data_IF_966346446484
#
_entry.id   IF_966346446484
#
_cell.length_a   1.000
_cell.length_b   1.000
_cell.length_c   1.000
_cell.angle_alpha   90.00
_cell.angle_beta   90.00
_cell.angle_gamma   90.00
#
_symmetry.space_group_name_H-M   'P 1'
#
loop_
_entity.id
_entity.type
_entity.pdbx_description
1 polymer ?
#
# COMPACT_ATOMS: atom_id res chain seq x y z
N UNK A 1 -41.00 56.15 40.10
CA UNK A 1 -40.22 55.49 40.54
C UNK A 1 -39.33 54.87 39.17
N UNK A 2 -38.46 55.24 38.81
CA UNK A 2 -37.10 54.88 37.44
C UNK A 2 -36.70 53.46 38.47
N UNK A 3 -36.54 52.44 37.01
CA UNK A 3 -35.54 51.15 37.43
C UNK A 3 -35.47 51.04 35.68
N UNK A 4 -34.18 51.32 35.68
CA UNK A 4 -33.08 51.35 34.59
C UNK A 4 -32.90 49.99 33.53
N UNK A 5 -33.82 50.02 32.91
CA UNK A 5 -33.21 48.41 31.55
C UNK A 5 -31.87 48.61 31.14
N UNK A 6 -30.52 48.64 31.96
CA UNK A 6 -28.90 48.70 31.48
C UNK A 6 -28.36 47.37 31.00
N UNK A 7 -29.59 46.41 31.71
CA UNK A 7 -28.38 44.69 31.60
C UNK A 7 -28.65 44.11 30.68
N UNK A 8 -29.31 44.39 29.45
CA UNK A 8 -29.37 43.61 28.16
C UNK A 8 -28.81 43.89 27.10
N UNK A 9 -28.49 45.14 27.09
CA UNK A 9 -27.69 46.00 25.71
C UNK A 9 -26.52 45.45 25.82
N UNK A 10 -25.30 45.51 27.05
CA UNK A 10 -24.14 44.85 27.22
C UNK A 10 -23.62 43.74 26.87
N UNK A 11 -25.01 42.57 27.26
CA UNK A 11 -24.53 41.45 26.83
C UNK A 11 -24.89 40.98 25.52
N UNK A 12 -25.92 41.53 24.60
CA UNK A 12 -25.91 41.21 23.23
C UNK A 12 -24.40 42.22 22.55
N UNK A 13 -23.46 43.21 22.80
CA UNK A 13 -22.44 43.79 22.68
C UNK A 13 -21.03 42.26 22.43
N UNK A 14 -21.19 41.91 24.09
CA UNK A 14 -20.14 40.67 23.90
C UNK A 14 -20.89 39.49 22.79
N UNK A 15 -22.05 39.48 22.82
CA UNK A 15 -22.40 38.25 22.32
C UNK A 15 -21.69 38.40 20.70
N UNK A 16 -22.09 39.16 20.18
CA UNK A 16 -21.58 39.79 18.73
C UNK A 16 -19.98 39.42 18.41
N UNK A 17 -19.05 40.26 19.50
CA UNK A 17 -17.85 40.31 19.22
C UNK A 17 -17.50 38.53 19.47
N UNK A 18 -17.67 37.83 20.17
CA UNK A 18 -17.08 36.13 20.99
C UNK A 18 -17.64 35.67 19.25
N UNK A 19 -19.02 35.85 18.45
CA UNK A 19 -19.67 35.17 17.73
C UNK A 19 -18.48 36.26 16.11
N UNK A 20 -17.91 37.13 16.27
CA UNK A 20 -16.88 37.34 14.98
C UNK A 20 -15.79 36.94 14.96
N UNK A 21 -15.11 36.28 16.42
CA UNK A 21 -13.83 35.67 16.92
C UNK A 21 -13.68 34.49 16.38
N UNK A 22 -15.12 33.71 16.68
CA UNK A 22 -15.57 32.30 16.39
C UNK A 22 -15.39 32.26 14.98
N UNK A 23 -16.10 33.03 14.30
CA UNK A 23 -16.68 32.68 12.91
C UNK A 23 -14.80 32.96 12.14
N UNK A 24 -13.89 34.22 12.70
CA UNK A 24 -12.36 34.28 12.53
C UNK A 24 -11.74 33.13 12.44
N UNK A 25 -11.80 32.67 13.76
CA UNK A 25 -11.46 31.19 13.79
C UNK A 25 -11.77 29.95 13.24
N UNK A 26 -13.05 29.95 12.68
CA UNK A 26 -13.01 28.91 11.80
C UNK A 26 -13.21 28.92 10.34
N UNK A 27 -12.59 30.80 9.88
CA UNK A 27 -12.71 30.99 9.15
C UNK A 27 -10.86 30.39 8.52
N UNK A 28 -10.04 30.60 9.19
CA UNK A 28 -8.42 30.32 9.42
C UNK A 28 -8.14 28.81 9.58
N UNK A 29 -9.14 28.19 10.55
CA UNK A 29 -9.31 26.44 10.40
C UNK A 29 -9.54 26.00 9.49
N UNK A 30 -10.58 26.85 8.69
CA UNK A 30 -10.99 26.40 7.00
C UNK A 30 -10.01 26.46 5.84
N UNK A 31 -9.19 27.27 6.28
CA UNK A 31 -7.83 27.85 5.18
C UNK A 31 -6.70 27.47 5.50
N UNK A 32 -6.15 26.60 6.48
CA UNK A 32 -5.19 26.56 7.13
C UNK A 32 -4.68 24.78 7.59
N UNK A 33 -5.38 24.08 6.76
CA UNK A 33 -5.11 22.45 6.37
C UNK A 33 -5.68 22.29 6.18
N UNK A 34 -5.36 22.48 4.27
CA UNK A 34 -5.39 21.41 3.61
C UNK A 34 -4.39 21.40 2.37
N UNK A 35 -3.22 21.79 2.70
CA UNK A 35 -2.36 21.59 1.43
C UNK A 35 -1.57 20.50 2.49
N UNK A 36 -2.42 18.90 2.56
CA UNK A 36 -2.11 17.84 2.38
C UNK A 36 -0.89 17.17 1.73
N UNK A 37 0.54 16.76 2.57
CA UNK A 37 1.70 16.51 1.43
C UNK A 37 1.06 15.44 0.76
N UNK A 38 -0.09 15.22 0.56
CA UNK A 38 -0.57 13.69 -0.75
C UNK A 38 -0.23 13.86 -2.58
N UNK A 39 0.65 14.71 -2.86
CA UNK A 39 0.62 15.11 -4.79
C UNK A 39 1.76 14.16 -4.40
N UNK A 40 2.96 13.66 -3.74
CA UNK A 40 4.20 13.38 -4.00
C UNK A 40 4.32 11.85 -4.59
N UNK A 41 3.48 11.07 -4.19
CA UNK A 41 3.39 9.82 -4.76
C UNK A 41 2.48 9.57 -6.12
N UNK A 42 2.22 10.12 -7.16
CA UNK A 42 1.77 10.24 -8.35
C UNK A 42 2.79 10.60 -9.27
N UNK A 43 2.89 9.41 -10.48
CA UNK A 43 3.56 10.18 -11.86
C UNK A 43 2.96 11.41 -12.45
N UNK A 44 4.17 12.13 -12.78
CA UNK A 44 3.82 13.93 -12.99
C UNK A 44 4.37 13.85 -14.42
N UNK A 45 3.21 13.85 -15.46
CA UNK A 45 4.14 14.77 -16.97
C UNK A 45 4.75 15.75 -16.45
N UNK A 46 5.98 15.52 -16.37
CA UNK A 46 7.15 17.23 -16.13
C UNK A 46 6.70 18.23 -17.63
N UNK A 47 6.67 17.57 -18.72
CA UNK A 47 6.19 18.22 -19.46
C UNK A 47 5.09 19.36 -19.49
N UNK A 48 4.26 19.09 -18.62
CA UNK A 48 3.10 19.95 -17.93
C UNK A 48 3.93 21.23 -17.21
N UNK A 49 4.88 20.88 -16.80
CA UNK A 49 5.89 22.32 -15.86
C UNK A 49 6.26 23.23 -16.65
N UNK A 50 6.33 23.24 -18.15
CA UNK A 50 7.06 24.48 -18.66
C UNK A 50 5.99 25.12 -19.30
N UNK A 51 6.36 25.92 -20.24
CA UNK A 51 5.81 26.52 -21.60
C UNK A 51 4.91 25.42 -21.98
N UNK A 52 3.92 25.44 -22.28
CA UNK A 52 2.69 24.55 -23.15
C UNK A 52 2.60 25.04 -24.52
N UNK A 53 2.16 24.19 -25.27
CA UNK A 53 0.89 24.08 -26.36
C UNK A 53 0.42 25.49 -26.49
N UNK A 54 0.19 26.32 -27.72
CA UNK A 54 -0.24 27.85 -28.01
C UNK A 54 -0.13 29.08 -27.12
N UNK A 55 1.10 28.46 -26.29
CA UNK A 55 1.99 29.54 -25.74
C UNK A 55 2.93 30.36 -26.04
N UNK A 56 3.38 31.22 -25.83
CA UNK A 56 4.46 32.24 -26.63
C UNK A 56 5.80 31.71 -25.83
N UNK A 57 6.93 31.42 -26.19
CA UNK A 57 8.12 31.68 -25.75
C UNK A 57 8.38 32.57 -25.75
N UNK A 58 8.91 33.23 -24.42
CA UNK A 58 9.52 34.49 -23.88
C UNK A 58 10.91 34.56 -24.42
N UNK A 59 10.76 36.06 -24.48
CA UNK A 59 12.53 36.32 -25.75
C UNK A 59 13.48 36.53 -24.75
N UNK A 60 14.01 35.20 -24.57
CA UNK A 60 15.00 34.83 -23.82
C UNK A 60 16.27 34.79 -24.37
N UNK A 61 17.18 35.16 -23.76
CA UNK A 61 18.78 35.26 -24.74
C UNK A 61 19.59 33.81 -24.60
N UNK A 62 19.72 32.80 -25.46
CA UNK A 62 20.63 31.90 -25.70
C UNK A 62 21.83 32.45 -25.53
N UNK A 63 22.88 31.55 -25.33
CA UNK A 63 24.53 31.93 -25.04
C UNK A 63 24.99 30.55 -25.93
N UNK A 64 26.45 30.89 -26.05
CA UNK A 64 27.63 29.49 -26.19
C UNK A 64 26.52 28.98 -27.21
N UNK A 65 26.05 29.53 -28.37
CA UNK A 65 25.89 29.04 -29.18
C UNK A 65 26.99 28.77 -30.61
N UNK A 66 27.50 27.80 -30.87
CA UNK A 66 28.20 27.17 -31.79
C UNK A 66 27.19 27.06 -33.39
N UNK A 67 28.41 26.82 -34.13
CA UNK A 67 28.03 27.24 -35.85
C UNK A 67 26.88 27.64 -36.07
N UNK A 68 26.71 28.78 -35.73
CA UNK A 68 25.90 30.45 -35.79
C UNK A 68 26.66 31.55 -36.13
N UNK A 69 25.89 32.30 -37.06
CA UNK A 69 26.43 33.41 -36.98
C UNK A 69 26.78 34.56 -35.79
N UNK A 70 26.71 34.44 -34.88
CA UNK A 70 26.29 34.74 -33.22
C UNK A 70 26.35 33.91 -32.22
N UNK A 71 27.52 33.90 -31.08
CA UNK A 71 27.73 33.18 -29.97
C UNK A 71 26.53 33.23 -29.17
N UNK A 72 25.78 34.39 -29.20
CA UNK A 72 24.22 34.36 -28.74
C UNK A 72 22.62 34.69 -29.59
N UNK A 73 21.80 34.35 -29.39
CA UNK A 73 20.66 34.90 -29.86
C UNK A 73 19.60 35.12 -28.85
N UNK A 74 19.01 35.58 -29.52
CA UNK A 74 17.30 35.80 -28.60
C UNK A 74 16.28 35.13 -29.84
N UNK A 75 14.98 34.51 -29.17
CA UNK A 75 13.92 33.87 -29.38
C UNK A 75 13.55 35.05 -30.63
N UNK A 76 13.44 36.01 -30.41
CA UNK A 76 13.04 36.85 -32.00
C UNK A 76 13.89 36.52 -32.52
N UNK A 77 14.85 36.79 -32.52
CA UNK A 77 16.25 36.39 -33.84
C UNK A 77 15.80 35.40 -35.21
N UNK A 78 14.63 34.15 -34.77
CA UNK A 78 14.33 33.57 -35.20
C UNK A 78 12.70 33.52 -35.52
N UNK A 79 12.57 35.00 -35.66
CA UNK A 79 11.26 35.28 -35.88
C UNK A 79 10.75 35.19 -37.77
N UNK A 80 9.62 34.74 -37.84
CA UNK A 80 9.71 34.10 -39.21
C UNK A 80 10.18 33.04 -39.92
N UNK A 81 10.53 31.90 -39.12
CA UNK A 81 10.95 30.89 -39.58
C UNK A 81 10.45 30.13 -38.31
N UNK A 82 10.34 28.86 -38.84
CA UNK A 82 9.50 28.01 -37.69
C UNK A 82 10.93 27.28 -37.24
N UNK A 83 10.80 28.01 -36.01
CA UNK A 83 12.34 27.20 -35.32
C UNK A 83 11.74 25.68 -34.43
N UNK A 84 12.84 24.91 -34.26
CA UNK A 84 12.79 23.09 -33.91
C UNK A 84 13.72 23.92 -33.12
N UNK A 85 13.78 23.60 -31.58
CA UNK A 85 14.75 23.00 -30.56
C UNK A 85 14.57 21.57 -30.42
N UNK A 86 16.12 20.98 -30.69
CA UNK A 86 16.09 19.86 -30.64
C UNK A 86 17.20 19.91 -29.43
N UNK A 87 16.51 18.91 -28.04
CA UNK A 87 17.31 18.32 -27.43
C UNK A 87 17.99 17.22 -26.69
N UNK A 88 19.16 17.12 -26.83
CA UNK A 88 20.34 16.03 -26.81
C UNK A 88 21.32 15.72 -26.05
N UNK A 89 22.28 14.77 -25.95
CA UNK A 89 22.51 14.09 -24.93
C UNK A 89 24.05 13.43 -25.69
N UNK A 90 25.03 13.47 -25.80
CA UNK A 90 26.29 12.64 -26.22
C UNK A 90 25.96 11.17 -25.77
N UNK A 91 25.29 10.93 -25.02
CA UNK A 91 24.92 9.34 -24.36
C UNK A 91 23.63 9.04 -25.05
N UNK A 92 23.23 10.11 -25.97
CA UNK A 92 21.23 9.83 -26.17
C UNK A 92 21.77 9.31 -27.78
N UNK A 93 21.97 7.80 -27.78
CA UNK A 93 21.99 7.19 -29.21
C UNK A 93 20.80 7.87 -30.50
N UNK A 94 19.60 7.98 -29.81
CA UNK A 94 18.88 7.89 -31.03
C UNK A 94 18.60 9.70 -31.18
N UNK A 95 19.25 10.45 -30.54
CA UNK A 95 19.15 12.17 -30.73
C UNK A 95 20.35 12.06 -31.62
N UNK A 96 21.49 11.11 -31.40
CA UNK A 96 22.82 11.65 -32.36
C UNK A 96 22.76 10.70 -33.69
N UNK A 97 21.85 9.95 -34.00
CA UNK A 97 21.43 9.50 -35.07
C UNK A 97 20.75 10.44 -35.89
N UNK A 98 19.90 11.51 -35.32
CA UNK A 98 18.87 12.05 -36.11
C UNK A 98 20.11 13.44 -36.78
N UNK A 99 21.35 13.91 -36.10
CA UNK A 99 21.78 15.11 -36.58
C UNK A 99 21.97 14.75 -37.92
N UNK A 100 22.99 13.56 -38.90
CA UNK A 100 22.23 14.06 -40.36
C UNK A 100 21.36 14.25 -41.12
N UNK A 101 20.23 13.50 -40.34
CA UNK A 101 18.92 13.93 -40.92
C UNK A 101 18.56 15.41 -40.90
N UNK A 102 18.74 15.87 -39.58
CA UNK A 102 18.42 17.74 -39.37
C UNK A 102 19.40 18.17 -40.29
N UNK A 103 20.76 18.06 -40.43
CA UNK A 103 21.18 18.77 -41.34
C UNK A 103 20.93 18.79 -42.86
N UNK A 104 20.36 17.58 -43.38
CA UNK A 104 19.47 17.51 -44.28
C UNK A 104 18.22 18.05 -44.58
N UNK A 105 17.43 18.20 -43.67
CA UNK A 105 16.31 18.86 -43.64
C UNK A 105 16.57 20.63 -43.25
N UNK A 106 17.41 20.79 -42.56
CA UNK A 106 18.01 22.68 -42.26
C UNK A 106 18.22 22.94 -43.76
N UNK A 107 19.08 22.01 -44.59
CA UNK A 107 19.33 22.51 -46.04
C UNK A 107 18.44 22.32 -46.72
N UNK A 108 17.32 21.37 -46.98
CA UNK A 108 16.24 21.37 -48.22
C UNK A 108 15.31 22.07 -47.53
N UNK A 109 15.29 22.91 -46.50
CA UNK A 109 13.91 24.29 -45.96
C UNK A 109 14.93 25.72 -45.96
N UNK A 110 16.25 25.50 -45.84
CA UNK A 110 17.13 26.64 -45.94
C UNK A 110 16.27 27.69 -44.61
N UNK A 111 15.97 28.96 -45.07
CA UNK A 111 15.26 30.27 -44.30
C UNK A 111 13.89 29.99 -44.09
N UNK A 112 13.15 28.58 -44.25
CA UNK A 112 12.07 28.60 -44.08
C UNK A 112 12.21 27.74 -42.43
N UNK A 113 13.43 27.27 -42.05
CA UNK A 113 12.99 26.69 -40.74
C UNK A 113 14.39 27.19 -40.06
N UNK A 114 14.51 26.74 -38.80
CA UNK A 114 16.21 26.72 -38.12
C UNK A 114 15.89 25.62 -37.00
N UNK A 115 16.52 24.74 -37.04
CA UNK A 115 17.03 23.88 -35.64
C UNK A 115 18.14 24.40 -34.96
N UNK A 116 17.83 24.69 -34.15
CA UNK A 116 18.73 24.60 -32.48
C UNK A 116 18.83 23.07 -31.59
N UNK A 117 20.21 22.71 -31.81
CA UNK A 117 20.35 21.85 -30.87
C UNK A 117 21.18 22.16 -29.46
N UNK A 118 20.04 21.92 -28.78
CA UNK A 118 20.57 22.46 -27.20
C UNK A 118 20.58 20.98 -26.50
N UNK A 119 22.21 21.06 -25.29
CA UNK A 119 22.50 20.26 -24.45
C UNK A 119 22.71 21.02 -23.29
N UNK A 120 22.67 20.08 -22.23
CA UNK A 120 22.52 20.40 -20.75
C UNK A 120 24.45 20.31 -20.34
N UNK A 121 25.05 19.62 -21.46
CA UNK A 121 26.29 19.30 -21.14
C UNK A 121 27.02 20.42 -21.27
N UNK A 122 28.35 20.43 -20.78
CA UNK A 122 29.19 21.79 -21.21
C UNK A 122 30.10 21.89 -22.55
N UNK A 123 30.33 22.62 -23.09
CA UNK A 123 31.22 22.44 -24.24
C UNK A 123 32.69 21.92 -24.12
N UNK A 124 33.10 21.48 -23.07
CA UNK A 124 34.40 20.57 -22.62
C UNK A 124 34.19 19.75 -23.02
N UNK A 125 32.28 18.94 -22.27
CA UNK A 125 32.06 17.78 -23.07
C UNK A 125 31.92 17.60 -23.75
N UNK A 126 30.89 17.89 -24.67
CA UNK A 126 30.08 17.52 -26.13
C UNK A 126 30.89 17.84 -27.00
N UNK A 127 31.73 18.80 -27.30
CA UNK A 127 31.73 19.48 -28.69
C UNK A 127 33.26 18.28 -29.05
N UNK A 128 33.80 17.56 -28.20
CA UNK A 128 34.96 16.65 -28.41
C UNK A 128 34.12 14.97 -29.08
N UNK A 129 33.06 15.33 -28.55
CA UNK A 129 32.49 14.29 -28.85
C UNK A 129 31.79 14.59 -30.44
N UNK A 130 31.51 15.86 -30.39
CA UNK A 130 31.05 15.89 -31.74
C UNK A 130 32.00 15.94 -33.24
N UNK A 131 33.38 16.23 -32.59
CA UNK A 131 33.72 16.21 -33.63
C UNK A 131 34.18 14.81 -33.88
N UNK A 132 34.34 13.71 -32.98
CA UNK A 132 34.81 12.53 -33.34
C UNK A 132 33.69 11.86 -33.89
N UNK A 133 32.06 12.25 -33.81
CA UNK A 133 31.19 11.83 -34.52
C UNK A 133 31.24 12.30 -36.36
N UNK A 134 31.71 13.83 -36.16
CA UNK A 134 32.06 14.09 -37.93
C UNK A 134 32.91 12.79 -38.27
N UNK A 135 34.21 13.30 -37.81
CA UNK A 135 35.17 12.05 -37.92
C UNK A 135 34.80 11.01 -38.74
N UNK A 136 33.96 10.31 -37.72
CA UNK A 136 33.75 9.06 -37.91
C UNK A 136 32.57 8.73 -38.90
N UNK A 137 31.30 9.69 -39.36
CA UNK A 137 30.82 9.83 -40.47
C UNK A 137 31.28 10.53 -41.97
N UNK A 138 32.55 11.05 -41.58
CA UNK A 138 33.40 11.58 -42.86
C UNK A 138 32.60 13.11 -43.10
N UNK A 139 31.94 13.41 -42.48
CA UNK A 139 30.85 14.40 -42.61
C UNK A 139 31.10 15.62 -41.71
N UNK A 140 30.61 17.17 -42.53
CA UNK A 140 30.76 18.01 -41.05
C UNK A 140 29.22 18.58 -41.27
N UNK A 141 28.53 19.15 -39.59
CA UNK A 141 27.42 18.87 -39.70
C UNK A 141 27.20 20.71 -39.38
N UNK A 142 27.01 21.41 -40.09
CA UNK A 142 26.33 22.95 -39.92
C UNK A 142 25.27 23.27 -39.32
N UNK A 143 25.11 22.62 -38.20
CA UNK A 143 23.60 22.49 -37.51
C UNK A 143 24.16 23.83 -36.19
N UNK A 144 23.40 24.98 -35.81
CA UNK A 144 23.49 25.73 -34.52
C UNK A 144 23.45 24.76 -33.16
N UNK A 145 24.57 25.22 -32.38
CA UNK A 145 24.48 24.11 -31.30
C UNK A 145 24.29 25.05 -30.14
N UNK A 146 23.81 24.62 -29.04
CA UNK A 146 23.32 25.21 -27.62
C UNK A 146 24.17 24.31 -26.49
N UNK A 147 25.82 24.95 -25.95
CA UNK A 147 25.96 24.07 -25.19
C UNK A 147 25.54 24.59 -23.78
N UNK A 148 25.90 23.80 -22.58
CA UNK A 148 25.82 24.22 -21.27
C UNK A 148 24.27 24.67 -21.20
N UNK A 149 23.20 24.77 -22.03
CA UNK A 149 21.85 24.93 -21.63
C UNK A 149 21.34 24.92 -20.44
N UNK A 150 20.58 26.02 -20.04
CA UNK A 150 19.56 25.83 -18.59
C UNK A 150 18.71 26.95 -19.04
N UNK A 151 18.40 27.81 -20.05
CA UNK A 151 17.05 28.61 -20.05
C UNK A 151 16.14 27.60 -20.69
N UNK A 152 17.19 27.19 -22.21
CA UNK A 152 15.60 26.37 -23.16
C UNK A 152 15.13 25.10 -21.74
N UNK A 153 15.88 24.37 -21.11
CA UNK A 153 15.56 23.58 -20.21
C UNK A 153 14.28 23.85 -19.03
N UNK A 154 15.12 25.12 -18.69
CA UNK A 154 13.73 25.53 -17.62
C UNK A 154 12.29 25.93 -18.50
N UNK A 155 12.42 26.42 -19.68
CA UNK A 155 11.14 26.45 -19.73
C UNK A 155 10.74 25.67 -20.81
N UNK A 156 11.61 24.15 -21.14
CA UNK A 156 10.79 22.93 -21.64
C UNK A 156 11.51 21.83 -20.50
N UNK A 157 10.60 21.66 -19.82
CA UNK A 157 11.52 20.55 -18.79
C UNK A 157 11.20 19.14 -19.28
N UNK A 158 12.06 18.83 -18.88
CA UNK A 158 12.39 17.11 -19.61
C UNK A 158 13.24 16.47 -18.81
N UNK A 159 13.35 14.43 -19.25
CA UNK A 159 14.09 13.66 -18.28
C UNK A 159 14.19 12.62 -19.32
N UNK A 160 13.74 12.27 -20.34
CA UNK A 160 13.74 11.63 -21.52
C UNK A 160 14.07 12.05 -22.53
N UNK A 161 15.05 11.92 -23.31
CA UNK A 161 15.57 12.42 -24.81
C UNK A 161 15.49 11.21 -26.06
N UNK A 162 15.21 11.52 -27.53
CA UNK A 162 15.12 13.36 -27.57
C UNK A 162 14.42 13.82 -27.30
N UNK A 163 14.04 15.43 -27.22
CA UNK A 163 12.97 16.14 -26.74
C UNK A 163 13.31 17.21 -27.83
N UNK A 164 11.62 17.47 -28.68
CA UNK A 164 11.49 18.30 -29.55
C UNK A 164 10.51 19.13 -29.92
N UNK A 165 10.95 20.97 -29.25
CA UNK A 165 9.91 22.11 -29.20
C UNK A 165 9.82 22.59 -30.95
N UNK A 166 8.46 22.59 -31.43
CA UNK A 166 8.22 23.38 -32.58
C UNK A 166 8.02 24.80 -32.25
N UNK A 167 8.42 25.95 -32.66
CA UNK A 167 8.16 27.14 -32.39
C UNK A 167 7.66 27.42 -34.06
N UNK A 168 6.66 28.69 -33.69
CA UNK A 168 6.45 28.75 -35.08
C UNK A 168 6.99 30.01 -35.05
N UNK A 169 6.51 30.84 -36.46
CA UNK A 169 6.95 32.58 -37.12
C UNK A 169 6.68 33.46 -36.41
N UNK A 170 5.68 33.00 -35.48
CA UNK A 170 5.26 34.48 -34.70
C UNK A 170 5.64 33.78 -33.23
N UNK A 171 6.34 33.26 -32.92
CA UNK A 171 7.03 32.46 -31.26
C UNK A 171 6.33 31.89 -30.69
N UNK A 172 5.42 31.33 -30.86
CA UNK A 172 4.31 30.14 -30.32
C UNK A 172 4.51 28.75 -30.10
N UNK A 173 5.03 28.10 -29.48
CA UNK A 173 4.66 26.56 -28.87
C UNK A 173 3.56 25.83 -30.00
N UNK A 174 4.36 25.15 -31.28
CA UNK A 174 2.96 23.81 -31.58
C UNK A 174 3.03 22.88 -31.77
N UNK A 175 4.33 22.66 -31.17
CA UNK A 175 4.40 20.97 -30.75
C UNK A 175 5.24 20.67 -29.85
N UNK A 176 5.55 19.82 -28.92
CA UNK A 176 6.44 19.02 -27.91
C UNK A 176 6.53 17.93 -28.35
N UNK A 177 7.68 17.16 -29.08
CA UNK A 177 7.34 15.53 -29.74
C UNK A 177 9.13 15.15 -29.41
N UNK A 178 8.80 13.83 -30.41
CA UNK A 178 9.71 13.37 -30.33
C UNK A 178 10.33 13.18 -31.81
N UNK A 179 11.59 12.06 -31.54
CA UNK A 179 12.66 12.59 -33.28
C UNK A 179 11.52 11.78 -34.31
N UNK A 180 10.88 10.75 -34.23
CA UNK A 180 10.05 10.49 -34.92
C UNK A 180 9.49 11.61 -35.51
N UNK A 181 8.58 12.04 -34.89
CA UNK A 181 7.67 13.53 -35.92
C UNK A 181 8.50 14.41 -36.44
N UNK A 182 9.92 14.33 -36.53
CA UNK A 182 10.58 15.65 -37.17
C UNK A 182 10.77 14.72 -38.72
N UNK A 183 9.94 15.26 -40.11
CA UNK A 183 9.71 14.49 -40.73
C UNK A 183 9.68 15.67 -41.86
N UNK A 184 10.18 15.14 -43.28
CA UNK A 184 9.87 15.98 -44.10
C UNK A 184 8.28 16.67 -44.64
N UNK A 185 7.57 16.23 -44.59
CA UNK A 185 5.84 16.10 -44.19
C UNK A 185 5.71 16.95 -42.99
N UNK A 186 6.10 16.46 -41.97
CA UNK A 186 5.58 17.01 -40.99
C UNK A 186 6.04 18.78 -40.70
N UNK A 187 7.51 18.85 -41.32
CA UNK A 187 7.78 20.43 -41.15
C UNK A 187 7.27 20.88 -42.48
N UNK A 188 6.71 20.30 -43.75
CA UNK A 188 5.92 21.22 -44.50
C UNK A 188 4.71 22.15 -44.34
N UNK A 189 4.17 20.74 -43.43
CA UNK A 189 2.49 20.80 -42.57
C UNK A 189 2.78 22.19 -41.45
N UNK A 190 3.58 22.24 -40.40
CA UNK A 190 3.97 22.81 -39.95
C UNK A 190 4.16 24.39 -40.39
N UNK A 191 5.18 24.97 -41.68
CA UNK A 191 5.18 25.77 -42.42
C UNK A 191 3.98 26.10 -42.70
N UNK A 192 2.55 25.49 -43.41
CA UNK A 192 1.69 25.73 -43.81
C UNK A 192 0.95 25.89 -42.83
N UNK A 193 1.05 25.81 -41.29
CA UNK A 193 0.02 26.09 -40.37
C UNK A 193 -0.96 24.82 -40.04
N UNK A 194 -0.84 23.69 -40.52
CA UNK A 194 -1.40 22.39 -41.24
C UNK A 194 -1.21 20.89 -40.23
N UNK A 195 -0.60 21.05 -39.37
CA UNK A 195 0.16 20.11 -38.66
C UNK A 195 -0.41 19.93 -37.52
N UNK A 196 -1.10 18.34 -37.17
CA UNK A 196 -1.36 17.85 -36.13
C UNK A 196 -0.31 17.01 -35.66
N UNK A 197 0.20 16.64 -34.68
CA UNK A 197 1.53 15.95 -34.07
C UNK A 197 1.07 15.31 -32.44
N UNK A 198 1.94 13.90 -32.78
CA UNK A 198 2.13 13.25 -31.47
C UNK A 198 2.48 14.19 -30.11
N UNK A 199 1.53 14.71 -29.20
CA UNK A 199 2.30 15.00 -28.27
C UNK A 199 3.24 14.28 -27.26
N UNK A 200 4.49 14.12 -26.99
CA UNK A 200 5.36 13.57 -26.34
C UNK A 200 4.62 14.23 -24.63
N UNK A 201 4.61 12.39 -23.84
CA UNK A 201 4.63 13.01 -22.40
C UNK A 201 5.94 12.45 -21.32
N UNK A 202 6.07 12.72 -20.58
CA UNK A 202 7.10 12.68 -19.78
C UNK A 202 6.65 12.30 -18.51
N UNK A 203 6.60 11.15 -17.91
CA UNK A 203 6.33 10.71 -16.68
C UNK A 203 7.76 10.31 -15.87
N UNK A 204 7.30 11.24 -14.47
CA UNK A 204 8.68 11.26 -13.49
C UNK A 204 7.71 10.67 -12.38
N UNK A 205 7.83 9.84 -11.50
CA UNK A 205 7.69 9.45 -9.82
C UNK A 205 8.58 9.82 -9.64
N UNK A 206 8.62 10.78 -7.77
CA UNK A 206 9.54 10.74 -6.98
C UNK A 206 9.86 9.49 -6.76
N UNK A 207 11.12 9.29 -6.50
CA UNK A 207 11.67 7.97 -6.16
C UNK A 207 13.58 8.34 -5.42
N UNK A 208 13.57 7.98 -4.29
CA UNK A 208 14.67 7.86 -3.46
C UNK A 208 15.41 6.61 -3.28
N UNK A 209 16.32 6.49 -3.92
CA UNK A 209 16.98 4.81 -3.88
C UNK A 209 17.38 4.67 -2.92
N UNK A 210 17.85 5.54 -1.67
CA UNK A 210 18.31 5.17 -0.08
C UNK A 210 16.98 4.95 0.77
N UNK A 211 15.91 4.97 0.30
CA UNK A 211 14.82 5.11 1.23
C UNK A 211 14.08 3.40 0.34
N UNK A 212 13.10 2.22 1.14
CA UNK A 212 12.75 1.39 0.91
C UNK A 212 11.66 1.71 0.01
N UNK A 213 11.15 1.05 -0.89
CA UNK A 213 10.38 0.80 -2.06
C UNK A 213 8.38 1.43 -1.16
N UNK A 214 7.78 1.80 -2.01
CA UNK A 214 6.97 2.41 -1.34
C UNK A 214 6.19 2.72 0.27
N UNK A 215 7.61 3.01 0.62
CA UNK A 215 7.21 3.62 2.02
C UNK A 215 7.29 4.88 2.19
N UNK A 216 6.35 5.80 2.81
CA UNK A 216 6.20 7.24 2.64
C UNK A 216 6.16 7.84 1.45
N UNK A 217 5.53 6.65 0.10
CA UNK A 217 5.17 7.25 -1.18
C UNK A 217 6.44 7.65 -2.07
N UNK A 218 7.18 6.98 -1.43
CA UNK A 218 9.09 6.35 -2.53
C UNK A 218 8.44 5.56 -3.78
N UNK A 219 8.87 6.06 -5.04
CA UNK A 219 8.05 5.19 -5.96
C UNK A 219 6.64 4.87 -6.20
N UNK A 220 5.81 5.53 -5.15
CA UNK A 220 4.07 5.51 -5.41
C UNK A 220 3.54 5.18 -3.82
N UNK A 221 2.27 4.50 -4.33
CA UNK A 221 1.05 4.54 -3.68
C UNK A 221 0.64 2.98 -3.18
N UNK A 222 1.45 2.09 -4.00
CA UNK A 222 1.05 0.85 -3.30
C UNK A 222 -0.13 -0.06 -4.07
N UNK A 223 -0.94 0.74 -5.37
CA UNK A 223 -2.13 0.57 -6.23
C UNK A 223 -1.33 -0.79 -7.08
N UNK A 224 -0.74 -0.84 -7.32
CA UNK A 224 0.04 -2.00 -8.20
C UNK A 224 0.80 -3.51 -7.35
N UNK A 225 0.43 -3.49 -5.84
CA UNK A 225 1.00 -5.00 -5.37
C UNK A 225 0.52 -6.13 -6.02
N UNK A 226 1.49 -6.62 -6.07
CA UNK A 226 0.44 -8.33 -6.90
C UNK A 226 0.77 -8.73 -5.40
N UNK A 227 1.77 -8.61 -4.38
CA UNK A 227 2.27 -9.68 -3.32
C UNK A 227 2.44 -8.71 -2.30
N UNK A 228 1.69 -8.89 -0.79
CA UNK A 228 2.97 -8.34 0.09
C UNK A 228 2.53 -8.84 1.41
N UNK A 229 4.05 -9.07 2.01
CA UNK A 229 4.46 -9.67 3.52
C UNK A 229 5.17 -8.62 4.13
N UNK A 230 4.35 -8.24 5.26
CA UNK A 230 5.29 -7.39 5.97
C UNK A 230 5.13 -7.92 7.45
N UNK A 231 6.13 -7.83 8.57
CA UNK A 231 5.87 -8.43 9.30
C UNK A 231 7.34 -7.04 10.48
N UNK A 232 6.41 -6.99 11.23
CA UNK A 232 6.54 -5.05 12.70
C UNK A 232 6.31 -5.65 13.70
N UNK A 233 6.77 -4.98 14.49
CA UNK A 233 7.40 -4.94 16.27
C UNK A 233 5.66 -4.53 16.36
N UNK A 234 5.33 -4.44 17.53
CA UNK A 234 4.39 -3.34 17.84
C UNK A 234 4.16 -2.06 17.77
N UNK A 235 3.05 -1.73 17.58
CA UNK A 235 2.89 -0.51 16.77
C UNK A 235 1.53 0.80 17.93
N UNK A 236 2.62 1.43 18.93
CA UNK A 236 1.47 2.13 19.99
C UNK A 236 0.12 2.42 19.02
N UNK A 237 -0.91 2.25 19.73
CA UNK A 237 -2.32 2.89 19.48
C UNK A 237 -2.74 2.01 18.37
N UNK A 238 -2.40 1.45 18.11
CA UNK A 238 -3.12 0.02 17.13
C UNK A 238 -3.79 -1.00 17.98
N UNK A 239 -5.15 -1.77 17.66
CA UNK A 239 -5.36 -2.77 18.50
C UNK A 239 -4.60 -3.94 18.41
N UNK A 240 -5.21 -4.94 19.04
CA UNK A 240 -4.95 -6.16 19.22
C UNK A 240 -6.15 -7.11 18.59
N UNK A 241 -5.93 -7.36 17.37
CA UNK A 241 -6.71 -7.98 16.41
C UNK A 241 -6.43 -8.87 15.06
N UNK A 242 -7.27 -10.08 14.94
CA UNK A 242 -6.68 -10.48 13.93
C UNK A 242 -8.32 -10.42 12.84
N UNK A 243 -7.68 -10.14 11.54
CA UNK A 243 -8.67 -10.04 10.46
C UNK A 243 -8.26 -10.58 9.36
N UNK A 244 -9.25 -11.32 8.80
CA UNK A 244 -8.67 -12.18 7.54
C UNK A 244 -9.92 -12.25 6.64
N UNK A 245 -9.55 -12.00 5.43
CA UNK A 245 -10.83 -11.18 4.59
C UNK A 245 -10.30 -12.00 3.34
N UNK A 246 -11.33 -12.76 2.63
CA UNK A 246 -11.40 -13.21 1.40
C UNK A 246 -11.89 -12.38 0.10
N UNK A 247 -11.58 -12.43 -0.27
CA UNK A 247 -11.98 -11.62 -1.97
C UNK A 247 -11.69 -12.48 -3.09
N UNK A 248 -13.14 -12.56 -3.70
CA UNK A 248 -13.48 -13.41 -5.08
C UNK A 248 -12.42 -12.84 -6.31
N UNK A 249 -12.03 -11.59 -6.10
CA UNK A 249 -11.31 -10.91 -7.21
C UNK A 249 -9.97 -10.65 -6.63
N UNK A 250 -9.57 -10.21 -5.69
CA UNK A 250 -7.83 -9.71 -5.07
C UNK A 250 -7.49 -10.79 -4.43
N UNK A 251 -8.23 -12.03 -3.76
CA UNK A 251 -7.03 -13.12 -2.95
C UNK A 251 -7.51 -12.78 -1.81
N UNK A 252 -6.27 -13.18 -1.08
CA UNK A 252 -6.38 -13.63 0.65
C UNK A 252 -5.77 -12.58 1.21
N UNK A 253 -6.19 -11.73 2.31
CA UNK A 253 -5.41 -10.81 3.24
C UNK A 253 -5.86 -11.50 4.56
N UNK A 254 -4.47 -11.59 5.82
CA UNK A 254 -4.42 -12.14 6.63
C UNK A 254 -3.57 -10.78 7.56
N UNK A 255 -4.24 -10.09 8.17
CA UNK A 255 -3.95 -8.59 9.09
C UNK A 255 -3.90 -9.12 10.76
N UNK A 256 -2.84 -9.51 11.30
CA UNK A 256 -2.66 -9.74 12.58
C UNK A 256 -2.11 -8.66 13.33
N UNK A 257 -2.58 -7.88 14.12
CA UNK A 257 -1.91 -6.68 14.75
C UNK A 257 -1.65 -6.99 16.19
N UNK A 258 -0.57 -6.25 16.75
CA UNK A 258 0.10 -6.34 17.98
C UNK A 258 -0.49 -7.74 19.00
N UNK A 259 0.04 -8.56 17.93
CA UNK A 259 0.15 -9.96 18.74
C UNK A 259 1.20 -10.42 19.27
N UNK A 260 1.09 -11.80 20.11
CA UNK A 260 2.62 -12.29 20.63
C UNK A 260 2.75 -13.71 19.49
N UNK A 261 3.93 -13.65 19.91
CA UNK A 261 4.57 -14.36 18.88
C UNK A 261 3.94 -16.09 18.51
N UNK A 262 2.79 -16.87 19.87
CA UNK A 262 2.54 -17.72 19.58
C UNK A 262 1.22 -17.85 18.65
N UNK A 263 0.32 -16.93 18.93
CA UNK A 263 -0.76 -16.65 18.14
C UNK A 263 -0.23 -16.57 16.44
N UNK A 264 0.69 -15.83 16.79
CA UNK A 264 0.65 -15.91 15.21
C UNK A 264 1.28 -17.43 14.08
N UNK A 265 1.99 -18.22 15.16
CA UNK A 265 2.32 -19.54 14.37
C UNK A 265 1.34 -20.01 14.67
N UNK A 266 -0.26 -20.18 15.59
CA UNK A 266 -1.65 -20.39 15.47
C UNK A 266 -1.74 -20.10 14.97
N UNK A 267 -2.00 -18.96 13.76
CA UNK A 267 -2.66 -18.39 13.20
C UNK A 267 -1.96 -19.24 11.98
N UNK A 268 -0.67 -18.75 11.36
CA UNK A 268 0.09 -19.83 10.49
C UNK A 268 -0.42 -20.96 9.96
N UNK A 269 -0.45 -21.91 10.78
CA UNK A 269 -0.96 -23.36 11.32
C UNK A 269 -1.87 -23.77 11.29
N UNK A 270 -3.45 -22.58 11.74
CA UNK A 270 -4.63 -22.82 11.00
C UNK A 270 -4.94 -22.70 9.68
N UNK A 271 -5.29 -24.11 9.18
CA UNK A 271 -6.30 -24.32 7.85
C UNK A 271 -7.04 -24.85 8.26
N UNK A 272 -7.85 -25.25 6.62
CA UNK A 272 -8.71 -25.72 6.83
C UNK A 272 -8.99 -27.24 7.51
N UNK A 273 -9.81 -27.57 8.59
CA UNK A 273 -10.24 -28.76 9.08
C UNK A 273 -9.13 -28.58 10.29
N UNK A 274 -8.10 -27.49 10.78
CA UNK A 274 -7.56 -27.98 11.86
C UNK A 274 -7.37 -26.43 12.15
N UNK A 275 -7.74 -26.05 13.72
CA UNK A 275 -7.77 -24.53 14.23
C UNK A 275 -6.63 -24.68 15.69
N UNK A 276 -5.56 -23.88 15.86
CA UNK A 276 -4.83 -23.62 16.68
C UNK A 276 -4.97 -23.03 17.70
N UNK A 277 -5.40 -22.69 18.61
CA UNK A 277 -5.00 -21.71 19.83
C UNK A 277 -4.23 -22.50 20.99
N UNK A 278 -3.99 -21.79 21.96
CA UNK A 278 -3.44 -21.89 23.36
C UNK A 278 -3.90 -23.43 24.09
N UNK A 279 -5.21 -23.56 23.66
CA UNK A 279 -5.43 -25.23 24.54
C UNK A 279 -4.86 -26.24 23.69
N UNK A 280 -4.33 -26.26 22.45
CA UNK A 280 -4.15 -27.55 21.60
C UNK A 280 -2.97 -26.49 21.26
N UNK A 281 -1.76 -26.11 21.56
CA UNK A 281 -0.56 -25.12 20.95
C UNK A 281 0.55 -25.76 22.68
N UNK A 282 1.60 -26.79 22.27
CA UNK A 282 2.58 -26.74 23.16
C UNK A 282 4.03 -26.15 22.93
N UNK A 283 4.59 -25.59 24.13
CA UNK A 283 5.84 -24.91 23.69
C UNK A 283 7.29 -25.89 23.86
N UNK A 284 8.04 -26.53 23.11
CA UNK A 284 8.72 -27.34 23.27
C UNK A 284 9.73 -26.29 23.64
N UNK A 285 10.09 -24.75 24.01
CA UNK A 285 11.16 -24.34 24.31
C UNK A 285 11.72 -23.58 25.75
N UNK A 286 13.08 -23.16 25.65
CA UNK A 286 13.79 -22.45 27.34
C UNK A 286 13.01 -21.63 27.63
N UNK A 287 12.64 -20.88 26.96
CA UNK A 287 12.00 -19.79 27.38
C UNK A 287 10.35 -19.00 26.68
N UNK A 288 9.20 -19.67 27.63
CA UNK A 288 7.96 -19.84 26.88
C UNK A 288 7.51 -18.22 27.09
N UNK A 289 8.43 -17.45 27.69
CA UNK A 289 7.76 -15.97 28.37
C UNK A 289 8.11 -14.93 26.69
N UNK A 290 9.02 -15.42 25.58
CA UNK A 290 8.90 -14.88 24.62
C UNK A 290 8.30 -15.17 23.64
N UNK A 291 7.23 -16.35 23.98
CA UNK A 291 6.27 -16.73 23.05
C UNK A 291 5.04 -16.32 23.51
N UNK A 292 4.47 -16.45 24.62
CA UNK A 292 3.49 -15.83 25.56
C UNK A 292 3.31 -15.13 26.85
N UNK A 293 1.90 -15.08 26.96
CA UNK A 293 1.64 -14.81 28.64
C UNK A 293 1.04 -14.19 29.61
N UNK A 294 0.86 -14.82 30.25
CA UNK A 294 -0.50 -14.88 31.50
C UNK A 294 -0.62 -13.50 31.69
N UNK A 295 0.34 -12.25 31.35
CA UNK A 295 -0.52 -11.11 32.20
C UNK A 295 -1.37 -10.79 31.44
N UNK A 296 -2.20 -9.36 32.14
CA UNK A 296 -3.50 -8.93 31.44
C UNK A 296 -3.25 -7.81 31.54
N UNK A 297 -4.43 -6.82 30.92
CA UNK A 297 -4.47 -5.26 30.91
C UNK A 297 -2.93 -4.78 30.69
N UNK A 298 -2.86 -3.21 31.46
CA UNK A 298 -1.53 -2.76 31.24
C UNK A 298 -0.49 -3.47 31.14
N UNK A 299 -0.08 -4.65 32.07
CA UNK A 299 1.13 -5.17 32.43
C UNK A 299 1.55 -6.14 30.60
N UNK A 300 0.16 -6.84 30.58
CA UNK A 300 0.33 -7.37 28.82
C UNK A 300 0.74 -6.20 27.70
N UNK A 301 0.27 -5.07 27.66
CA UNK A 301 0.49 -4.90 26.64
C UNK A 301 1.96 -4.06 26.77
N UNK A 302 2.68 -3.70 28.13
CA UNK A 302 3.74 -3.04 28.41
C UNK A 302 5.06 -4.34 27.88
N UNK A 303 4.29 -5.55 27.91
CA UNK A 303 5.51 -6.88 27.32
C UNK A 303 4.92 -7.11 26.24
N UNK A 304 4.10 -6.75 25.81
CA UNK A 304 4.41 -6.81 23.86
C UNK A 304 5.28 -5.77 23.46
N UNK A 305 5.56 -4.08 24.06
CA UNK A 305 5.87 -3.33 23.42
C UNK A 305 7.26 -3.44 24.24
N UNK A 306 7.73 -4.57 25.26
CA UNK A 306 9.32 -4.86 25.40
C UNK A 306 9.95 -5.74 24.15
N UNK A 307 9.36 -5.89 23.16
CA UNK A 307 9.22 -6.65 22.28
C UNK A 307 8.71 -7.80 22.08
N UNK A 308 8.46 -8.18 22.63
CA UNK A 308 7.12 -9.36 22.26
C UNK A 308 5.96 -9.46 21.45
N UNK A 309 5.53 -8.37 21.41
CA UNK A 309 4.34 -7.69 20.07
C UNK A 309 4.77 -7.78 18.89
N UNK A 310 4.09 -8.36 17.71
CA UNK A 310 4.23 -8.04 16.42
C UNK A 310 3.04 -8.01 15.56
N UNK A 311 3.02 -7.28 14.46
CA UNK A 311 2.20 -7.11 13.52
C UNK A 311 2.86 -7.70 12.30
N UNK A 312 1.82 -8.41 11.68
CA UNK A 312 1.68 -9.32 10.20
C UNK A 312 0.45 -8.56 9.50
N UNK A 313 1.06 -8.42 8.07
CA UNK A 313 -0.01 -8.66 6.78
C UNK A 313 0.36 -8.95 5.60
N UNK A 314 -0.18 -10.16 5.44
CA UNK A 314 -0.07 -10.92 4.15
C UNK A 314 -1.22 -10.54 3.05
N UNK A 315 -1.34 -9.94 2.09
CA UNK A 315 -1.65 -10.08 1.27
C UNK A 315 -1.46 -10.83 -0.13
N UNK A 316 -2.46 -11.75 -0.72
CA UNK A 316 -2.03 -12.74 -1.76
C UNK A 316 -2.85 -12.68 -2.62
N UNK A 317 -2.84 -12.77 -3.94
CA UNK A 317 -3.02 -13.33 -5.24
C UNK A 317 -4.02 -14.22 -5.08
N UNK A 318 -5.33 -14.10 -5.81
CA UNK A 318 -6.08 -15.17 -5.50
C UNK A 318 -5.38 -17.00 -5.97
N UNK A 319 -4.52 -16.74 -6.96
CA UNK A 319 -3.72 -18.17 -7.69
C UNK A 319 -3.02 -18.03 -6.54
N UNK A 320 -2.63 -17.69 -5.56
CA UNK A 320 -1.71 -18.18 -4.08
C UNK A 320 -2.31 -18.06 -2.49
N UNK A 321 -3.81 -18.08 -3.18
CA UNK A 321 -4.47 -18.19 -1.77
C UNK A 321 -4.70 -19.15 -1.02
N UNK A 322 -4.95 -20.51 -1.51
CA UNK A 322 -4.50 -21.52 -0.85
C UNK A 322 -3.49 -22.08 -0.19
N UNK A 323 -2.02 -21.33 -0.83
CA UNK A 323 -1.10 -21.58 0.17
C UNK A 323 -0.52 -20.32 1.20
N UNK A 324 -1.68 -19.29 1.44
CA UNK A 324 -1.75 -18.07 1.76
C UNK A 324 -0.75 -18.62 3.80
N UNK A 325 -1.11 -19.26 4.27
CA UNK A 325 -0.90 -19.95 5.26
C UNK A 325 0.53 -21.17 5.42
N UNK A 326 1.03 -21.47 4.53
CA UNK A 326 2.51 -21.51 3.86
C UNK A 326 3.17 -20.63 3.94
N UNK A 327 2.56 -19.49 2.89
CA UNK A 327 3.60 -18.56 3.24
C UNK A 327 3.83 -17.38 4.34
N UNK A 328 2.91 -17.57 5.11
CA UNK A 328 3.28 -17.93 6.95
C UNK A 328 3.91 -17.68 7.34
N UNK A 329 3.78 -19.14 7.34
CA UNK A 329 4.61 -20.34 8.13
C UNK A 329 5.93 -20.49 7.81
N UNK A 330 6.24 -19.90 5.92
CA UNK A 330 7.95 -19.18 5.82
C UNK A 330 8.35 -18.51 6.32
N UNK A 331 7.71 -17.24 6.15
CA UNK A 331 8.13 -15.68 6.84
C UNK A 331 8.54 -15.90 8.06
N UNK A 332 7.45 -16.33 9.11
CA UNK A 332 7.85 -16.78 10.54
C UNK A 332 9.10 -17.24 10.54
N UNK A 333 8.97 -18.37 9.84
CA UNK A 333 10.23 -19.35 9.62
C UNK A 333 11.84 -18.54 9.62
N UNK A 334 11.56 -17.32 8.30
CA UNK A 334 12.71 -16.72 7.80
C UNK A 334 13.31 -15.53 9.11
N UNK A 335 12.31 -15.36 9.46
CA UNK A 335 12.33 -14.26 10.56
C UNK A 335 12.78 -14.68 12.34
N UNK A 336 11.83 -15.72 12.45
CA UNK A 336 12.44 -16.32 13.76
C UNK A 336 13.16 -17.79 13.58
N UNK A 337 14.34 -17.49 13.37
CA UNK A 337 15.10 -18.80 12.78
C UNK A 337 15.56 -19.37 14.22
N UNK A 338 14.89 -19.04 15.24
CA UNK A 338 15.22 -19.63 16.97
C UNK A 338 14.49 -21.01 17.23
N UNK A 339 13.31 -20.68 15.97
CA UNK A 339 12.11 -21.58 16.38
C UNK A 339 11.68 -22.35 15.27
N UNK A 340 11.14 -23.61 15.61
CA UNK A 340 10.35 -24.55 14.25
C UNK A 340 9.27 -24.64 15.10
N UNK A 341 8.23 -24.85 13.70
CA UNK A 341 6.69 -24.88 14.19
C UNK A 341 6.42 -26.15 13.71
N UNK A 342 5.40 -27.55 13.78
CA UNK A 342 4.93 -28.37 13.48
C UNK A 342 3.89 -29.05 13.69
N UNK A 343 2.46 -29.47 13.24
CA UNK A 343 1.68 -30.31 13.53
C UNK A 343 1.71 -31.58 13.73
N UNK A 344 1.75 -32.03 15.03
CA UNK A 344 2.49 -33.22 15.28
C UNK A 344 1.20 -33.96 15.84
N UNK A 345 0.60 -35.41 15.41
CA UNK A 345 -0.67 -36.25 16.17
C UNK A 345 0.08 -36.48 17.19
N UNK A 346 -0.47 -36.37 18.72
CA UNK A 346 -0.40 -36.77 19.86
C UNK A 346 -1.11 -37.04 21.06
N UNK A 347 -1.34 -37.95 21.53
CA UNK A 347 -2.18 -38.70 22.46
C UNK A 347 -2.24 -37.59 24.10
N UNK A 348 -3.00 -36.70 23.68
CA UNK A 348 -3.45 -35.84 24.71
C UNK A 348 -4.44 -36.22 25.75
N UNK A 349 -4.34 -35.84 27.15
CA UNK A 349 -5.08 -35.51 28.17
C UNK A 349 -6.34 -34.81 27.66
N UNK A 350 -7.82 -34.60 27.38
CA UNK A 350 -8.74 -34.25 27.12
C UNK A 350 -9.98 -34.32 28.06
N UNK A 351 -10.89 -33.17 28.08
CA UNK A 351 -12.40 -33.67 27.95
C UNK A 351 -13.27 -34.10 27.02
N UNK A 352 -14.07 -35.09 27.43
CA UNK A 352 -14.89 -36.13 26.20
C UNK A 352 -16.07 -35.48 26.80
N UNK A 353 -17.04 -35.01 26.01
CA UNK A 353 -18.66 -34.70 26.25
C UNK A 353 -19.24 -36.08 25.69
N UNK A 354 -19.56 -36.96 26.07
CA UNK A 354 -20.52 -38.20 25.42
C UNK A 354 -21.90 -38.49 26.30
N UNK A 355 -22.61 -39.46 25.04
CA UNK A 355 -23.88 -40.26 26.25
C UNK A 355 -23.57 -41.27 26.58
N UNK A 356 -24.27 -41.26 27.78
CA UNK A 356 -24.33 -42.57 28.55
C UNK A 356 -25.39 -43.32 28.55
N UNK A 357 -26.26 -42.89 27.36
CA UNK A 357 -27.31 -44.16 27.22
C UNK A 357 -28.04 -44.02 25.45
N UNK A 358 -27.85 -44.67 24.81
CA UNK A 358 -28.69 -44.51 23.52
C UNK A 358 -30.12 -43.96 23.23
N UNK A 359 -30.72 -43.50 24.67
CA UNK A 359 -32.24 -42.67 24.18
C UNK A 359 -31.90 -41.54 24.51
N UNK A 360 -32.68 -40.51 23.14
CA UNK A 360 -32.10 -39.72 22.91
C UNK A 360 -33.32 -38.01 23.66
N UNK A 361 -32.88 -38.36 25.29
CA UNK A 361 -33.37 -38.35 26.04
C UNK A 361 -32.80 -36.60 25.32
N UNK A 362 -31.87 -35.47 24.92
CA UNK A 362 -31.66 -34.78 24.17
C UNK A 362 -32.70 -34.27 23.40
N UNK A 363 -33.13 -35.18 22.33
CA UNK A 363 -34.02 -34.51 21.51
C UNK A 363 -35.09 -32.88 21.62
N UNK A 364 -34.33 -32.15 20.86
CA UNK A 364 -35.57 -30.93 20.69
C UNK A 364 -36.99 -31.22 20.65
N UNK A 365 -37.95 -30.82 21.03
CA UNK A 365 -39.15 -30.71 20.87
C UNK A 365 -39.77 -29.66 20.08
N UNK A 366 -38.70 -29.38 18.91
CA UNK A 366 -38.80 -28.60 17.69
C UNK A 366 -39.18 -26.67 18.50
N UNK A 367 -39.63 -25.28 17.62
CA UNK A 367 -40.03 -24.30 18.39
C UNK A 367 -38.93 -23.08 17.31
N UNK A 368 -39.17 -22.34 18.11
CA UNK A 368 -37.88 -21.15 18.18
C UNK A 368 -36.38 -21.27 18.43
N UNK A 369 -35.74 -21.50 17.49
CA UNK A 369 -34.26 -21.95 17.92
C UNK A 369 -33.47 -20.50 18.91
N UNK A 370 -32.99 -20.84 20.05
CA UNK A 370 -33.13 -20.11 21.21
C UNK A 370 -31.40 -20.37 21.65
N UNK A 371 -30.78 -19.47 21.99
CA UNK A 371 -29.89 -19.78 23.17
C UNK A 371 -30.42 -18.41 24.26
N UNK A 372 -30.53 -19.00 25.44
CA UNK A 372 -30.58 -18.37 26.52
C UNK A 372 -29.64 -18.26 27.64
N UNK A 373 -28.49 -17.27 27.71
CA UNK A 373 -27.55 -17.33 29.19
C UNK A 373 -28.07 -16.02 30.12
N UNK A 374 -27.97 -16.11 31.13
CA UNK A 374 -28.61 -15.81 32.35
C UNK A 374 -27.65 -16.22 33.80
N UNK A 375 -27.90 -15.85 34.81
CA UNK A 375 -27.23 -15.71 36.05
C UNK A 375 -27.82 -17.36 36.45
N UNK A 376 -28.36 -17.87 36.14
CA UNK A 376 -28.95 -19.05 36.78
C UNK A 376 -28.61 -20.25 36.03
N UNK A 377 -28.28 -20.19 34.35
CA UNK A 377 -27.65 -21.03 33.64
C UNK A 377 -28.03 -21.11 32.37
N UNK A 378 -27.69 -21.99 31.37
CA UNK A 378 -27.58 -21.90 30.15
C UNK A 378 -28.62 -22.85 29.50
N UNK A 379 -29.60 -22.20 28.34
CA UNK A 379 -30.51 -22.88 27.90
C UNK A 379 -30.65 -22.89 26.55
N UNK A 380 -30.56 -23.97 25.59
CA UNK A 380 -30.57 -23.99 24.43
C UNK A 380 -31.85 -25.17 24.18
N UNK A 381 -32.52 -24.36 23.02
CA UNK A 381 -34.20 -24.95 22.55
C UNK A 381 -33.54 -24.46 21.11
N UNK A 382 -34.11 -26.04 20.23
CA UNK A 382 -34.00 -26.61 18.82
C UNK A 382 -33.18 -25.90 18.21
N UNK A 383 -31.46 -25.83 18.81
CA UNK A 383 -30.19 -25.74 18.22
C UNK A 383 -29.72 -26.84 18.66
N UNK A 384 -28.17 -26.98 17.76
CA UNK A 384 -27.26 -28.04 17.68
C UNK A 384 -26.32 -28.02 18.88
N UNK A 385 -26.15 -29.19 19.56
CA UNK A 385 -25.19 -29.44 20.61
C UNK A 385 -23.77 -29.18 20.38
N UNK A 386 -23.49 -28.39 19.46
CA UNK A 386 -22.21 -27.91 18.93
C UNK A 386 -22.20 -26.31 19.83
N UNK A 387 -23.17 -25.49 20.32
CA UNK A 387 -23.62 -24.51 21.07
C UNK A 387 -23.02 -24.78 22.61
N UNK A 388 -23.73 -25.45 23.48
CA UNK A 388 -23.07 -26.02 24.51
C UNK A 388 -21.01 -26.44 24.36
N UNK A 389 -20.89 -27.22 23.21
CA UNK A 389 -19.53 -27.22 23.25
C UNK A 389 -18.85 -26.42 23.11
N UNK A 390 -19.47 -25.24 22.13
CA UNK A 390 -18.10 -24.01 21.96
C UNK A 390 -18.57 -23.44 23.15
N UNK A 391 -19.31 -23.49 23.98
CA UNK A 391 -19.83 -22.21 25.06
C UNK A 391 -18.62 -22.99 26.78
N UNK A 392 -18.78 -24.29 26.68
CA UNK A 392 -17.93 -24.61 27.76
C UNK A 392 -16.19 -24.78 27.30
N UNK A 393 -16.01 -25.05 26.70
CA UNK A 393 -14.38 -24.59 25.56
C UNK A 393 -14.03 -23.07 25.72
N UNK A 394 -14.94 -22.20 26.29
CA UNK A 394 -14.80 -20.86 26.09
C UNK A 394 -14.76 -20.51 27.74
N UNK A 395 -15.43 -20.98 28.95
CA UNK A 395 -15.57 -21.33 29.98
C UNK A 395 -15.26 -21.20 31.58
N UNK A 396 -14.59 -23.19 31.00
CA UNK A 396 -14.06 -23.96 31.46
C UNK A 396 -12.97 -23.08 32.43
N UNK A 397 -12.01 -24.30 33.41
CA UNK A 397 -11.09 -23.01 33.72
C UNK A 397 -10.15 -23.93 33.61
N UNK A 398 -10.32 -25.09 33.17
CA UNK A 398 -9.31 -26.08 32.96
C UNK A 398 -8.03 -25.83 31.69
N UNK A 399 -6.65 -26.22 31.16
CA UNK A 399 -6.20 -26.55 30.18
C UNK A 399 -7.14 -27.26 29.11
N UNK A 400 -7.64 -28.59 29.91
CA UNK A 400 -7.84 -29.45 28.32
C UNK A 400 -8.80 -29.45 27.74
N UNK A 401 -8.55 -29.21 26.49
CA UNK A 401 -9.74 -29.18 25.36
C UNK A 401 -10.79 -30.37 25.17
N UNK A 402 -11.79 -29.75 25.11
CA UNK A 402 -13.37 -30.53 25.29
C UNK A 402 -13.77 -30.80 23.90
N UNK A 403 -14.04 -32.32 23.88
CA UNK A 403 -13.94 -33.36 22.70
C UNK A 403 -15.57 -33.38 22.70
N UNK A 404 -16.11 -32.77 21.37
CA UNK A 404 -17.69 -33.74 20.92
C UNK A 404 -17.36 -35.25 20.93
N UNK A 405 -17.89 -36.21 21.68
CA UNK A 405 -18.05 -37.49 21.24
C UNK A 405 -19.82 -38.34 21.79
N UNK A 406 -20.56 -37.33 21.65
CA UNK A 406 -21.93 -37.61 21.42
C UNK A 406 -22.30 -38.08 20.45
N UNK A 407 -21.90 -37.93 19.04
CA UNK A 407 -22.14 -38.57 17.40
C UNK A 407 -23.88 -37.95 17.68
N UNK A 408 -23.59 -37.08 18.54
CA UNK A 408 -25.60 -36.45 17.97
C UNK A 408 -25.44 -35.67 16.86
N UNK A 409 -25.81 -35.77 16.09
CA UNK A 409 -25.89 -34.79 14.75
C UNK A 409 -27.31 -33.85 14.48
N UNK A 410 -28.70 -34.27 15.73
CA UNK A 410 -29.71 -32.95 15.82
C UNK A 410 -30.12 -31.69 16.61
N UNK A 411 -31.18 -31.58 16.29
CA UNK A 411 -31.19 -30.49 17.30
C UNK A 411 -31.69 -30.82 18.70
N UNK A 412 -31.30 -29.85 19.93
CA UNK A 412 -31.79 -29.80 21.10
C UNK A 412 -32.32 -29.47 22.19
N UNK A 413 -32.75 -29.89 23.08
CA UNK A 413 -33.26 -28.93 23.73
C UNK A 413 -32.74 -29.09 25.29
N UNK A 414 -31.86 -28.51 25.95
CA UNK A 414 -31.10 -28.76 27.04
C UNK A 414 -31.29 -27.52 28.25
N UNK A 415 -30.72 -28.06 29.17
CA UNK A 415 -31.56 -26.47 30.63
C UNK A 415 -29.74 -27.16 31.75
N UNK A 416 -28.66 -26.20 31.36
CA UNK A 416 -27.83 -26.32 32.52
C UNK A 416 -27.99 -25.47 33.60
N UNK A 417 -28.60 -25.59 34.98
CA UNK A 417 -28.36 -24.45 36.09
C UNK A 417 -27.19 -24.97 36.80
N UNK A 418 -25.89 -24.61 36.18
CA UNK A 418 -24.87 -24.51 36.78
C UNK A 418 -24.12 -23.59 35.87
N UNK A 419 -22.84 -23.35 37.05
CA UNK A 419 -21.65 -22.55 36.58
C UNK A 419 -21.00 -22.91 35.41
N UNK A 420 -21.05 -22.35 34.42
CA UNK A 420 -20.16 -23.50 33.02
C UNK A 420 -18.62 -23.92 33.46
N UNK A 421 -17.92 -22.53 33.96
CA UNK A 421 -16.67 -22.87 34.62
C UNK A 421 -16.26 -24.61 35.71
N UNK A 422 -17.26 -25.08 36.13
CA UNK A 422 -17.45 -26.01 37.05
C UNK A 422 -18.19 -26.91 36.37
N UNK A 423 -17.29 -27.68 35.67
CA UNK A 423 -17.23 -29.24 34.83
C UNK A 423 -18.33 -30.13 36.59
N UNK A 424 -17.71 -30.14 37.40
CA UNK A 424 -18.85 -31.15 38.45
C UNK A 424 -19.65 -30.72 38.43
N UNK A 425 -20.22 -29.08 38.69
CA UNK A 425 -21.23 -28.95 38.51
C UNK A 425 -22.51 -28.87 37.26
N UNK A 426 -21.87 -28.56 36.29
CA UNK A 426 -22.24 -28.88 34.62
C UNK A 426 -22.37 -30.50 34.44
N UNK A 427 -21.37 -31.41 34.96
CA UNK A 427 -22.44 -32.98 35.34
C UNK A 427 -23.30 -33.64 35.79
N UNK A 428 -23.71 -32.79 36.77
CA UNK A 428 -24.83 -33.11 37.76
C UNK A 428 -26.02 -32.73 36.77
N UNK A 429 -26.09 -31.61 35.60
CA UNK A 429 -27.03 -31.49 34.81
C UNK A 429 -26.96 -32.41 33.85
N UNK A 430 -25.94 -32.44 33.53
CA UNK A 430 -25.86 -33.21 32.32
C UNK A 430 -26.32 -34.85 32.05
N UNK A 431 -26.19 -35.14 33.60
CA UNK A 431 -26.65 -36.65 33.91
C UNK A 431 -28.55 -36.81 34.01
N UNK A 432 -28.98 -36.04 33.87
CA UNK A 432 -30.71 -35.75 33.33
C UNK A 432 -30.77 -36.11 31.56
N UNK A 433 -29.94 -36.06 31.02
CA UNK A 433 -29.58 -36.11 29.83
C UNK A 433 -29.00 -37.30 29.44
N UNK A 434 -28.50 -37.98 29.85
CA UNK A 434 -27.67 -38.64 29.59
C UNK A 434 -26.51 -38.47 28.85
N UNK A 435 -26.16 -37.60 29.39
CA UNK A 435 -24.65 -36.99 28.92
C UNK A 435 -23.74 -36.85 29.97
N UNK A 436 -22.28 -37.19 29.79
CA UNK A 436 -21.33 -36.56 30.60
C UNK A 436 -19.94 -36.02 30.29
N UNK A 437 -19.38 -34.97 31.01
CA UNK A 437 -18.03 -34.80 30.81
C UNK A 437 -16.90 -35.57 31.45
N UNK A 438 -15.93 -36.05 30.95
CA UNK A 438 -15.05 -36.97 31.87
C UNK A 438 -13.64 -36.52 30.85
N UNK A 439 -12.46 -37.01 31.52
CA UNK A 439 -10.94 -36.92 31.33
C UNK A 439 -11.03 -38.49 30.63
N UNK A 440 -10.25 -38.24 28.96
CA UNK A 440 -10.12 -39.07 28.75
C UNK A 440 -8.75 -38.89 27.90
N UNK A 441 -7.75 -40.07 26.97
CA UNK A 441 -6.82 -39.64 26.28
C UNK A 441 -7.07 -39.86 24.98
N UNK A 442 -6.73 -38.59 23.65
CA UNK A 442 -7.39 -38.81 22.48
C UNK A 442 -6.29 -38.62 21.81
N UNK A 443 -5.84 -39.16 20.35
CA UNK A 443 -5.28 -38.72 19.49
C UNK A 443 -5.62 -37.33 18.93
N UNK A 444 -4.81 -36.51 18.44
CA UNK A 444 -5.33 -35.16 17.83
C UNK A 444 -4.27 -33.80 17.56
N UNK A 445 -4.37 -33.50 16.39
CA UNK A 445 -3.44 -32.38 16.50
C UNK A 445 -2.95 -31.41 17.21
N UNK A 446 -1.89 -31.38 17.17
CA UNK A 446 -1.20 -30.18 18.33
C UNK A 446 -0.37 -29.31 17.37
N UNK A 447 -0.06 -28.35 17.30
CA UNK A 447 0.69 -27.52 16.97
C UNK A 447 1.99 -27.58 18.22
N UNK A 448 2.94 -27.85 17.49
CA UNK A 448 4.50 -27.64 18.43
C UNK A 448 5.38 -26.66 17.99
N UNK A 449 5.76 -25.60 19.22
CA UNK A 449 6.60 -24.75 18.91
C UNK A 449 7.93 -25.13 19.39
N UNK A 450 8.52 -25.46 18.92
CA UNK A 450 9.96 -25.84 19.69
C UNK A 450 11.37 -24.79 19.39
N UNK A 451 12.52 -24.62 20.10
CA UNK A 451 13.78 -24.18 19.64
C UNK A 451 14.28 -25.44 18.36
N UNK A 452 15.01 -24.65 17.89
CA UNK A 452 16.09 -25.07 17.10
C UNK A 452 17.10 -24.90 17.27
N UNK A 453 17.81 -26.26 17.49
CA UNK A 453 19.07 -27.26 18.08
C UNK A 453 20.29 -26.26 17.25
#
# INVERSE_FOLDING_TARGET
MKVTNYKSRHNLLHFREIIKHLFFCLVIMLNGSLGIFAQENKAIDITTKGIQISQQVPDIIITNIHNYKTKTAKISDFKDKLLIIDFWATWCSPCVAMIPKMDSLQKAFGNKIQFLSATYQSEKEALPFLHKFEKQQKKHYDLPVVFGDKELHKLFPHTTLPHYVWVDQNGEVKAITEGKEVTEDNIRKMVSGSAEMTKKSDFKIAYDKNKPFLINGNGGDGTGLLYHSTLTRYIEGLELAGDFTLDSLNGRKISIRNANLAWLYQVAFSEKGAVFNEMNTVMEVDDVSKLTSSLSGKAYRDWLKAGNGFCYELIVPMSNMRESNKIMQQDLSRYFRQYSASIENRDENCLILKRTSSIDKIKSKGGKANIDLDRFGYHLNNITIGNLFYRLNFTQRTPLFLIDETGYNGKVDLTILASLPDISGVNKELEKYDLKIEEAKRKRNILVIKDNL
#
